data_IF_734266010248
#
_entry.id   IF_734266010248
#
_cell.length_a   1.000
_cell.length_b   1.000
_cell.length_c   1.000
_cell.angle_alpha   90.00
_cell.angle_beta   90.00
_cell.angle_gamma   90.00
#
_symmetry.space_group_name_H-M   'P 1'
#
loop_
_entity.id
_entity.type
_entity.pdbx_description
1 polymer ?
#
# COMPACT_ATOMS: atom_id res chain seq x y z
N UNK A 1 -19.57 24.14 -48.35
CA UNK A 1 -18.37 23.17 -47.95
C UNK A 1 -18.07 23.61 -46.37
N UNK A 2 -19.25 24.71 -45.57
CA UNK A 2 -17.99 24.69 -44.35
C UNK A 2 -18.76 24.87 -43.28
N UNK A 3 -20.69 24.57 -43.25
CA UNK A 3 -21.20 23.77 -42.25
C UNK A 3 -20.83 22.29 -41.98
N UNK A 4 -20.70 21.82 -43.14
CA UNK A 4 -20.44 19.78 -42.68
C UNK A 4 -18.51 20.01 -42.09
N UNK A 5 -18.17 20.33 -42.46
CA UNK A 5 -16.65 20.93 -41.71
C UNK A 5 -16.94 21.12 -40.33
N UNK A 6 -17.68 21.83 -39.91
CA UNK A 6 -18.08 22.58 -38.88
C UNK A 6 -18.67 21.69 -37.50
N UNK A 7 -19.82 20.74 -38.13
CA UNK A 7 -20.22 19.87 -37.50
C UNK A 7 -19.30 18.82 -37.38
N UNK A 8 -18.48 17.97 -38.63
CA UNK A 8 -17.32 17.20 -37.78
C UNK A 8 -16.63 17.46 -36.70
N UNK A 9 -16.11 18.92 -36.84
CA UNK A 9 -14.98 19.49 -35.59
C UNK A 9 -16.28 19.18 -34.60
N UNK A 10 -17.15 19.78 -34.34
CA UNK A 10 -17.97 19.89 -33.01
C UNK A 10 -18.22 18.34 -32.56
N UNK A 11 -18.49 17.19 -33.71
CA UNK A 11 -18.49 15.78 -32.90
C UNK A 11 -17.42 15.39 -32.44
N UNK A 12 -16.20 15.70 -33.06
CA UNK A 12 -15.13 15.20 -32.61
C UNK A 12 -14.51 15.54 -31.13
N UNK A 13 -14.80 16.83 -31.14
CA UNK A 13 -15.28 17.53 -29.63
C UNK A 13 -15.70 17.15 -28.81
N UNK A 14 -17.05 16.56 -28.81
CA UNK A 14 -17.92 16.29 -27.87
C UNK A 14 -17.61 14.38 -27.47
N UNK A 15 -16.92 13.92 -28.66
CA UNK A 15 -15.97 12.37 -28.29
C UNK A 15 -15.25 12.44 -27.34
N UNK A 16 -14.19 13.32 -27.61
CA UNK A 16 -12.73 13.58 -27.18
C UNK A 16 -13.37 14.01 -25.40
N UNK A 17 -14.01 15.01 -25.27
CA UNK A 17 -14.94 15.25 -23.52
C UNK A 17 -15.51 14.18 -23.30
N UNK A 18 -16.75 13.77 -24.21
CA UNK A 18 -16.90 12.59 -23.91
C UNK A 18 -15.77 11.47 -23.38
N UNK A 19 -14.75 11.07 -23.83
CA UNK A 19 -13.93 9.86 -23.71
C UNK A 19 -12.48 10.37 -22.07
N UNK A 20 -12.79 11.59 -22.08
CA UNK A 20 -12.17 12.40 -21.00
C UNK A 20 -12.75 12.36 -19.49
N UNK A 21 -13.90 12.55 -20.22
CA UNK A 21 -14.74 12.19 -18.76
C UNK A 21 -15.02 10.91 -17.75
N UNK A 22 -15.20 9.89 -19.14
CA UNK A 22 -15.15 8.95 -19.33
C UNK A 22 -14.10 7.90 -18.43
N UNK A 23 -13.17 8.15 -18.66
CA UNK A 23 -11.55 8.04 -18.18
C UNK A 23 -11.06 8.39 -16.54
N UNK A 24 -11.28 9.94 -16.42
CA UNK A 24 -11.81 10.46 -15.23
C UNK A 24 -12.89 9.71 -14.19
N UNK A 25 -14.11 9.43 -14.83
CA UNK A 25 -15.17 8.29 -13.92
C UNK A 25 -14.07 7.35 -13.58
N UNK A 26 -13.64 6.69 -14.96
CA UNK A 26 -13.20 5.33 -14.68
C UNK A 26 -12.02 5.31 -13.14
N UNK A 27 -11.07 6.82 -13.22
CA UNK A 27 -9.98 6.94 -12.47
C UNK A 27 -10.62 6.93 -10.93
N UNK A 28 -11.63 7.95 -11.03
CA UNK A 28 -12.36 8.19 -9.71
C UNK A 28 -12.79 7.35 -9.46
N UNK A 29 -13.73 6.05 -9.97
CA UNK A 29 -14.51 4.93 -9.53
C UNK A 29 -12.97 3.84 -8.81
N UNK A 30 -12.02 3.56 -9.87
CA UNK A 30 -10.43 2.73 -9.29
C UNK A 30 -10.29 3.76 -7.59
N UNK A 31 -10.53 4.55 -7.73
CA UNK A 31 -9.79 5.11 -6.70
C UNK A 31 -10.95 4.63 -5.48
N UNK A 32 -12.34 5.47 -5.62
CA UNK A 32 -13.09 4.96 -4.24
C UNK A 32 -13.25 3.35 -4.35
N UNK A 33 -13.06 2.38 -4.75
CA UNK A 33 -12.35 0.74 -4.10
C UNK A 33 -11.33 0.65 -3.61
N UNK A 34 -10.69 1.75 -3.33
CA UNK A 34 -9.71 1.21 -2.37
C UNK A 34 -9.30 1.76 -1.31
N UNK A 35 -10.35 2.69 -0.95
CA UNK A 35 -10.77 3.43 0.72
C UNK A 35 -11.67 2.44 1.39
N UNK A 36 -12.75 1.29 0.38
CA UNK A 36 -13.49 0.62 0.95
C UNK A 36 -13.45 -0.57 1.34
N UNK A 37 -12.13 -0.99 1.40
CA UNK A 37 -11.75 -2.32 1.62
C UNK A 37 -11.25 -2.19 3.42
N UNK A 38 -10.53 -1.28 3.45
CA UNK A 38 -9.83 -1.33 5.09
C UNK A 38 -10.57 0.22 5.90
N UNK A 39 -12.11 0.50 5.45
CA UNK A 39 -12.70 1.77 5.68
C UNK A 39 -13.27 1.56 7.54
N UNK A 40 -13.30 0.26 7.28
CA UNK A 40 -14.20 -0.02 8.90
C UNK A 40 -13.19 -1.17 9.32
N UNK A 41 -12.08 -0.94 9.10
CA UNK A 41 -10.90 -1.90 9.60
C UNK A 41 -10.21 -1.12 10.64
N UNK A 42 -10.18 -1.55 12.14
CA UNK A 42 -9.06 -1.42 13.01
C UNK A 42 -7.72 -1.24 13.00
N UNK A 43 -6.56 -0.60 13.44
CA UNK A 43 -5.14 -0.59 13.21
C UNK A 43 -5.15 -2.37 13.91
N UNK A 44 -5.33 -3.01 15.00
CA UNK A 44 -5.19 -4.22 15.35
C UNK A 44 -5.23 -5.01 14.06
N UNK A 45 -6.20 -4.60 13.61
CA UNK A 45 -7.71 -5.70 12.81
C UNK A 45 -6.63 -5.71 11.60
N UNK A 46 -6.14 -4.69 10.96
CA UNK A 46 -5.18 -4.70 9.87
C UNK A 46 -3.72 -5.11 9.90
N UNK A 47 -2.85 -5.20 11.16
CA UNK A 47 -2.24 -6.11 11.60
C UNK A 47 -2.09 -7.71 11.45
N UNK A 48 -3.12 -7.81 12.05
CA UNK A 48 -3.51 -9.69 11.50
C UNK A 48 -3.84 -10.06 10.20
N UNK A 49 -4.71 -8.78 9.51
CA UNK A 49 -4.99 -8.80 7.86
C UNK A 49 -3.43 -8.69 7.54
N UNK A 50 -2.25 -8.14 7.37
CA UNK A 50 -1.12 -8.35 7.13
C UNK A 50 -0.37 -9.12 7.07
N UNK A 51 -0.17 -9.96 8.46
CA UNK A 51 -0.01 -11.21 8.40
C UNK A 51 -0.82 -12.27 7.78
N UNK A 52 -1.73 -12.42 7.78
CA UNK A 52 -2.66 -13.42 7.00
C UNK A 52 -2.42 -13.33 5.41
N UNK A 53 -1.86 -11.93 4.90
CA UNK A 53 -1.41 -11.73 3.71
C UNK A 53 -0.11 -12.31 3.51
N UNK A 54 1.10 -12.14 4.15
CA UNK A 54 1.88 -12.37 4.11
C UNK A 54 2.00 -14.16 4.21
N UNK A 55 1.29 -14.58 5.11
CA UNK A 55 1.18 -16.09 4.97
C UNK A 55 0.72 -16.65 4.15
N UNK A 56 0.06 -16.12 2.88
CA UNK A 56 -0.47 -16.27 1.82
C UNK A 56 0.30 -16.07 0.65
N UNK A 57 1.40 -15.12 0.57
CA UNK A 57 2.36 -14.85 -0.29
C UNK A 57 3.92 -16.28 0.65
N UNK A 58 3.52 -16.73 0.83
CA UNK A 58 4.48 -17.61 1.48
C UNK A 58 6.04 -17.51 2.48
N UNK A 59 5.46 -16.35 3.18
CA UNK A 59 5.76 -15.86 4.44
C UNK A 59 5.69 -17.43 6.19
N UNK A 60 7.07 -18.20 6.24
CA UNK A 60 6.72 -18.30 7.25
C UNK A 60 7.00 -17.99 8.77
N UNK A 61 7.22 -18.80 9.94
CA UNK A 61 7.04 -17.84 11.18
C UNK A 61 6.29 -16.52 11.25
N UNK A 62 5.50 -16.39 10.69
CA UNK A 62 5.00 -15.12 11.08
C UNK A 62 3.71 -14.64 11.95
N UNK A 63 4.35 -13.57 13.19
CA UNK A 63 3.83 -13.91 14.47
C UNK A 63 3.55 -12.07 14.30
N UNK A 64 2.19 -11.93 14.97
CA UNK A 64 1.74 -10.40 15.27
C UNK A 64 2.36 -10.33 17.11
N UNK A 65 3.11 -9.17 16.97
CA UNK A 65 3.78 -9.36 18.07
C UNK A 65 2.39 -8.49 19.15
N UNK A 66 2.78 -8.13 20.29
CA UNK A 66 1.89 -7.60 21.50
C UNK A 66 2.15 -6.02 21.13
N UNK A 67 0.67 -4.98 21.15
CA UNK A 67 0.63 -4.05 20.88
C UNK A 67 0.92 -2.85 21.57
N UNK A 68 1.63 -3.28 22.66
CA UNK A 68 2.06 -2.95 23.49
C UNK A 68 3.67 -2.77 24.28
N UNK A 69 4.85 -2.35 23.88
CA UNK A 69 6.16 -2.23 24.09
C UNK A 69 7.23 -3.18 23.15
N UNK A 70 6.37 -2.89 21.63
CA UNK A 70 6.40 -3.73 20.60
C UNK A 70 7.41 -2.81 19.83
N UNK A 71 7.72 -2.04 20.03
CA UNK A 71 9.49 -0.82 19.66
C UNK A 71 8.93 -0.11 18.47
N UNK A 72 7.10 -0.57 17.74
CA UNK A 72 7.28 -0.01 16.12
C UNK A 72 7.39 -1.11 15.78
N UNK A 73 7.21 -2.57 15.59
CA UNK A 73 7.16 -3.48 14.75
C UNK A 73 5.86 -4.49 15.27
N UNK A 74 5.07 -4.35 14.00
CA UNK A 74 3.57 -5.09 14.29
C UNK A 74 3.69 -6.75 14.08
N UNK A 75 4.76 -6.73 13.36
CA UNK A 75 4.87 -8.81 12.55
C UNK A 75 6.27 -8.76 12.10
N UNK A 76 6.50 -9.82 13.02
CA UNK A 76 8.17 -10.78 12.40
C UNK A 76 7.42 -12.11 11.73
N UNK A 77 8.11 -12.06 10.82
CA UNK A 77 8.21 -12.92 9.75
C UNK A 77 9.40 -13.44 9.15
N UNK A 78 9.30 -14.73 8.56
CA UNK A 78 10.58 -15.02 7.72
C UNK A 78 9.86 -15.70 6.02
N UNK A 79 10.91 -15.24 5.29
CA UNK A 79 10.82 -15.59 3.98
C UNK A 79 11.92 -16.09 3.32
N UNK A 80 12.59 -17.35 2.92
CA UNK A 80 13.52 -17.93 2.27
C UNK A 80 14.65 -17.53 2.90
N UNK A 81 14.84 -18.16 4.17
CA UNK A 81 15.85 -17.67 4.99
C UNK A 81 16.10 -16.44 5.84
N UNK A 82 15.34 -15.52 5.06
CA UNK A 82 15.49 -13.51 5.55
C UNK A 82 14.02 -13.64 6.67
N UNK A 83 14.77 -12.53 7.33
CA UNK A 83 13.83 -12.27 8.47
C UNK A 83 13.91 -10.91 8.70
N UNK A 84 12.21 -10.86 8.87
CA UNK A 84 11.59 -9.90 8.64
C UNK A 84 10.94 -8.99 9.82
N UNK A 85 10.95 -7.45 9.87
CA UNK A 85 10.29 -6.78 11.38
C UNK A 85 9.47 -6.03 10.32
N UNK A 86 8.40 -5.86 10.37
CA UNK A 86 7.31 -4.98 9.53
C UNK A 86 6.77 -4.21 10.66
N UNK A 87 6.44 -3.09 10.44
CA UNK A 87 5.42 -1.76 10.98
C UNK A 87 4.07 -1.66 9.68
N UNK A 88 2.82 -2.26 10.22
CA UNK A 88 1.58 -1.73 9.87
C UNK A 88 1.26 -0.56 10.11
N UNK A 89 0.57 0.13 8.98
CA UNK A 89 -0.08 1.56 8.94
C UNK A 89 -1.11 1.76 8.24
N UNK A 90 -2.23 1.54 9.44
CA UNK A 90 -3.54 1.79 8.77
C UNK A 90 -4.20 3.17 8.51
N UNK A 91 -4.08 3.36 7.88
CA UNK A 91 -4.50 5.28 7.76
C UNK A 91 -5.40 5.77 6.84
N UNK A 92 -5.97 7.14 6.76
CA UNK A 92 -6.62 7.80 5.71
C UNK A 92 -5.75 8.89 4.74
N UNK A 93 -4.40 9.03 5.70
CA UNK A 93 -3.32 10.14 4.77
C UNK A 93 -2.51 9.24 4.29
N UNK A 94 -1.52 10.03 3.68
CA UNK A 94 -0.24 9.30 3.34
C UNK A 94 0.65 8.96 4.50
N UNK A 95 1.48 7.66 4.59
CA UNK A 95 2.11 7.92 5.71
C UNK A 95 4.09 8.44 6.00
N UNK A 96 4.04 8.98 6.76
CA UNK A 96 5.07 9.81 7.00
C UNK A 96 5.79 9.19 7.73
N UNK A 97 7.68 9.93 7.49
CA UNK A 97 8.72 9.58 7.93
C UNK A 97 9.05 9.00 9.21
N UNK A 98 7.61 9.09 10.43
CA UNK A 98 8.07 8.35 11.67
C UNK A 98 7.63 7.07 11.30
N UNK A 99 6.91 6.47 10.61
CA UNK A 99 6.76 5.10 10.27
C UNK A 99 7.88 4.33 10.20
N UNK A 100 8.81 5.00 8.79
CA UNK A 100 9.99 4.44 8.59
C UNK A 100 11.19 4.66 9.51
N UNK A 101 11.09 5.49 10.80
CA UNK A 101 11.82 5.62 11.94
C UNK A 101 11.60 4.22 12.86
N UNK A 102 10.57 4.46 13.47
CA UNK A 102 9.95 3.14 13.64
C UNK A 102 10.05 1.52 13.02
N UNK A 103 10.32 1.61 11.94
CA UNK A 103 10.80 0.45 11.44
C UNK A 103 12.05 -0.01 11.63
N UNK A 104 12.82 1.21 11.39
CA UNK A 104 14.34 1.20 11.55
C UNK A 104 15.08 0.66 12.86
N UNK A 105 14.39 1.60 13.88
CA UNK A 105 14.73 0.81 15.07
C UNK A 105 14.24 -0.20 15.48
N UNK A 106 13.36 -0.40 15.08
CA UNK A 106 12.51 -2.02 15.66
C UNK A 106 13.08 -2.97 14.98
N UNK A 107 13.59 -2.95 13.74
CA UNK A 107 14.45 -3.92 12.51
C UNK A 107 15.46 -4.29 13.94
N UNK A 108 16.50 -3.47 13.90
CA UNK A 108 17.37 -3.59 15.01
C UNK A 108 17.36 -4.40 15.88
N UNK A 109 16.31 -3.51 16.95
CA UNK A 109 15.69 -4.26 17.87
C UNK A 109 15.35 -5.30 17.65
N UNK A 110 14.74 -6.18 17.08
CA UNK A 110 14.20 -7.66 16.90
C UNK A 110 15.44 -8.32 16.06
N UNK A 111 16.70 -7.88 16.14
CA UNK A 111 17.71 -8.35 15.24
C UNK A 111 17.35 -8.91 13.97
N UNK A 112 16.58 -8.34 13.27
CA UNK A 112 15.62 -8.49 12.34
C UNK A 112 16.90 -8.34 10.68
N UNK A 113 17.26 -9.15 9.75
CA UNK A 113 17.98 -8.67 8.30
C UNK A 113 16.85 -7.25 7.37
N UNK A 114 15.58 -7.52 7.60
CA UNK A 114 15.10 -6.50 6.76
C UNK A 114 14.10 -5.71 7.19
N UNK A 115 13.64 -4.32 7.80
CA UNK A 115 12.48 -3.90 7.84
C UNK A 115 11.88 -2.92 6.66
N UNK A 116 10.25 -3.79 7.20
CA UNK A 116 9.55 -3.19 6.43
C UNK A 116 8.57 -1.97 6.72
N UNK A 117 7.74 -1.62 5.84
CA UNK A 117 6.30 -0.63 6.51
C UNK A 117 5.31 -1.29 5.30
N UNK A 118 4.46 -1.97 5.84
CA UNK A 118 3.00 -1.90 5.16
C UNK A 118 1.92 -0.75 5.43
N UNK A 119 1.05 -0.43 4.43
CA UNK A 119 0.07 0.66 4.82
C UNK A 119 -1.27 0.10 3.78
N UNK A 120 -1.94 0.88 3.90
CA UNK A 120 -2.99 0.90 2.72
C UNK A 120 -2.90 2.31 1.90
N UNK A 121 -2.18 3.30 2.27
CA UNK A 121 -2.18 4.37 1.75
C UNK A 121 -0.76 4.60 0.73
N UNK A 122 -0.51 5.60 0.80
CA UNK A 122 0.84 6.00 -0.32
C UNK A 122 1.88 6.27 0.96
N UNK A 123 3.36 6.57 0.47
CA UNK A 123 4.23 7.20 1.44
C UNK A 123 4.48 8.42 0.76
N UNK A 124 4.54 9.66 1.81
CA UNK A 124 5.39 10.82 1.82
C UNK A 124 6.69 10.86 1.19
N UNK A 125 6.76 12.09 0.26
CA UNK A 125 8.50 12.11 -0.02
C UNK A 125 9.45 12.17 0.44
N UNK A 126 9.14 12.61 1.33
CA UNK A 126 10.50 12.41 2.45
C UNK A 126 10.51 11.45 3.30
N UNK A 127 9.19 10.33 3.65
CA UNK A 127 8.63 9.16 4.21
C UNK A 127 9.91 8.12 2.88
N UNK A 128 9.94 7.95 1.74
CA UNK A 128 10.20 7.58 0.77
C UNK A 128 11.54 7.69 0.68
N UNK A 129 12.22 8.82 0.70
CA UNK A 129 13.91 9.18 1.30
C UNK A 129 14.48 8.96 2.31
N UNK A 130 13.72 8.70 3.13
CA UNK A 130 13.95 7.96 4.33
C UNK A 130 14.33 6.69 4.29
N UNK A 131 13.29 6.24 3.47
CA UNK A 131 13.38 4.54 3.55
C UNK A 131 14.55 4.36 3.03
N UNK A 132 15.26 4.56 1.57
CA UNK A 132 16.10 4.84 0.64
C UNK A 132 17.24 4.51 1.25
N UNK A 133 17.94 6.22 2.57
CA UNK A 133 18.65 5.82 3.29
C UNK A 133 18.83 4.68 4.44
N UNK A 134 17.60 4.40 5.29
CA UNK A 134 17.57 3.62 6.02
C UNK A 134 17.30 2.13 5.53
N UNK A 135 17.02 1.89 4.97
CA UNK A 135 17.19 0.59 3.72
C UNK A 135 15.72 -0.46 4.42
N UNK A 136 14.62 0.66 3.91
CA UNK A 136 13.33 -0.27 4.52
C UNK A 136 12.18 -0.09 3.48
N UNK A 137 11.87 -1.34 3.61
CA UNK A 137 10.95 -1.69 2.65
C UNK A 137 9.39 -0.87 2.49
N UNK A 138 9.27 -0.31 1.24
CA UNK A 138 7.68 0.25 1.64
C UNK A 138 6.67 -0.67 0.78
N UNK A 139 6.04 -0.65 1.37
CA UNK A 139 4.53 -2.41 1.11
C UNK A 139 3.59 -1.00 0.90
N UNK A 140 3.37 -0.44 0.20
CA UNK A 140 2.30 0.50 0.07
C UNK A 140 0.33 0.07 -0.54
N UNK A 141 -0.13 0.58 0.02
CA UNK A 141 -1.84 0.00 -0.67
C UNK A 141 -1.94 -0.45 -2.07
N UNK A 142 -0.64 0.03 -3.19
CA UNK A 142 -1.07 -0.39 -4.41
C UNK A 142 0.16 -1.98 -4.44
N UNK A 143 1.53 -2.18 -3.85
CA UNK A 143 2.01 -3.49 -3.46
C UNK A 143 1.03 -4.28 -2.88
N UNK A 144 0.16 -3.95 -1.68
CA UNK A 144 -0.79 -4.74 -0.98
C UNK A 144 -2.14 -5.43 -2.11
N UNK A 145 -2.25 -4.46 -3.64
CA UNK A 145 -3.77 -4.57 -3.87
C UNK A 145 -2.76 -5.88 -4.74
N UNK A 146 -1.98 -5.85 -5.19
CA UNK A 146 -1.03 -6.48 -6.23
C UNK A 146 -0.56 -7.67 -5.46
N UNK A 147 -0.22 -8.29 -4.02
CA UNK A 147 -0.22 -9.28 -3.02
C UNK A 147 -1.69 -9.72 -3.04
N UNK A 148 -2.88 -8.89 -2.77
CA UNK A 148 -4.19 -9.55 -2.72
C UNK A 148 -4.53 -10.42 -4.34
N UNK A 149 -4.16 -9.68 -5.27
CA UNK A 149 -4.25 -10.68 -6.72
C UNK A 149 -3.93 -11.58 -6.84
N UNK A 150 -2.61 -12.04 -6.78
CA UNK A 150 -1.91 -13.14 -6.82
C UNK A 150 -1.89 -14.55 -6.22
N UNK A 151 -2.57 -14.06 -5.15
CA UNK A 151 -2.80 -15.43 -3.90
C UNK A 151 -4.51 -15.69 -4.60
N UNK A 152 -5.34 -15.06 -5.86
CA UNK A 152 -6.65 -15.68 -6.45
C UNK A 152 -6.19 -16.74 -7.68
N UNK A 153 -4.81 -16.38 -8.06
CA UNK A 153 -4.18 -17.87 -9.20
C UNK A 153 -4.41 -18.90 -8.38
N UNK A 154 -4.52 -19.41 -7.40
CA UNK A 154 -3.93 -21.10 -6.98
C UNK A 154 -5.37 -21.49 -7.28
#
# INVERSE_FOLDING_TARGET
>A
MDKVLSAQVIAAIVIVLFLALAAVWIFIRKQRKKTDAFEDMEGHEFEFFCADLLRDRGFVEVEVTRGSGDYGIDILAEKDGVTYAIQCKRYGTPVGVKAIQEAYAGRDYYDRMVGAVMTNQYFTSPAVEAAGKLKILLWDGGYLEEMMAEGRQK
#
